data_IF_914195387425
#
_entry.id   IF_914195387425
#
_cell.length_a   1.000
_cell.length_b   1.000
_cell.length_c   1.000
_cell.angle_alpha   90.00
_cell.angle_beta   90.00
_cell.angle_gamma   90.00
#
_symmetry.space_group_name_H-M   'P 1'
#
loop_
_entity.id
_entity.type
_entity.pdbx_description
1 polymer ?
#
# COMPACT_ATOMS: atom_id res chain seq x y z
N UNK A 1 -3.73 -13.29 -26.54
CA UNK A 1 -2.92 -12.70 -27.82
C UNK A 1 -1.70 -11.87 -27.64
N UNK A 2 -0.77 -12.07 -28.58
CA UNK A 2 0.09 -11.43 -28.41
C UNK A 2 0.15 -9.66 -27.65
N UNK A 3 0.89 -10.06 -26.65
CA UNK A 3 1.08 -9.04 -25.52
C UNK A 3 2.15 -7.99 -25.69
N UNK A 4 2.30 -6.67 -26.18
CA UNK A 4 3.72 -6.07 -26.13
C UNK A 4 3.70 -4.89 -25.07
N UNK A 5 5.05 -4.00 -24.45
CA UNK A 5 5.10 -3.12 -23.50
C UNK A 5 6.00 -2.46 -23.77
N UNK A 6 6.02 -0.62 -23.59
CA UNK A 6 7.16 0.04 -24.15
C UNK A 6 7.67 1.02 -22.88
N UNK A 7 9.16 1.27 -23.15
CA UNK A 7 9.89 1.77 -22.17
C UNK A 7 10.85 3.01 -22.17
N UNK A 8 10.94 4.39 -21.82
CA UNK A 8 10.74 5.71 -22.49
C UNK A 8 11.94 6.15 -21.40
N UNK A 9 13.09 6.30 -21.99
CA UNK A 9 14.15 7.31 -21.45
C UNK A 9 14.19 9.19 -21.85
N UNK A 10 14.84 9.71 -20.47
CA UNK A 10 14.91 11.13 -20.57
C UNK A 10 15.74 11.46 -19.64
N UNK A 11 17.26 12.08 -19.90
CA UNK A 11 17.92 12.49 -19.10
C UNK A 11 17.86 13.60 -18.09
N UNK A 12 18.68 13.93 -17.15
CA UNK A 12 18.70 14.85 -16.08
C UNK A 12 19.38 16.39 -16.51
N UNK A 13 18.53 17.07 -15.35
CA UNK A 13 19.60 18.66 -14.86
C UNK A 13 19.31 19.00 -13.66
N UNK A 14 20.61 19.36 -12.94
CA UNK A 14 20.23 19.12 -11.56
C UNK A 14 19.68 20.76 -10.93
N UNK A 15 19.26 20.32 -9.35
CA UNK A 15 19.22 21.97 -8.36
C UNK A 15 18.88 20.93 -6.84
N UNK A 16 19.32 22.14 -6.44
CA UNK A 16 19.79 21.67 -4.79
C UNK A 16 18.57 22.44 -4.08
N UNK A 17 18.23 21.66 -3.08
CA UNK A 17 17.23 21.61 -2.09
C UNK A 17 17.28 21.12 -0.76
N UNK A 18 17.46 21.56 0.61
CA UNK A 18 18.24 21.26 1.68
C UNK A 18 17.43 20.12 1.86
N UNK A 19 18.30 19.32 2.73
CA UNK A 19 17.84 18.14 3.29
C UNK A 19 17.77 18.31 5.23
N UNK A 20 16.26 18.40 5.12
CA UNK A 20 15.90 18.24 6.19
C UNK A 20 15.65 16.96 6.47
N UNK A 21 16.29 16.06 7.78
CA UNK A 21 16.05 14.95 8.09
C UNK A 21 14.98 14.43 8.03
N UNK A 22 14.25 13.19 6.55
CA UNK A 22 13.43 12.12 6.94
C UNK A 22 13.65 11.18 7.89
N UNK A 23 13.18 11.36 9.24
CA UNK A 23 13.20 10.24 10.32
C UNK A 23 12.47 8.92 9.30
N UNK A 24 13.50 7.72 9.47
CA UNK A 24 12.86 6.54 8.67
C UNK A 24 11.21 6.08 9.13
N UNK A 25 10.66 5.64 8.46
CA UNK A 25 9.57 4.95 8.85
C UNK A 25 9.62 3.28 9.52
N UNK A 26 10.99 3.03 10.13
CA UNK A 26 11.34 2.13 10.44
C UNK A 26 11.17 2.63 12.31
N UNK A 27 11.32 3.52 12.46
CA UNK A 27 11.52 4.59 13.21
C UNK A 27 9.87 4.60 14.04
N UNK A 28 10.32 3.78 15.59
CA UNK A 28 9.12 3.35 16.21
C UNK A 28 7.50 2.58 15.47
N UNK A 29 8.03 1.96 14.70
CA UNK A 29 7.04 1.20 14.36
C UNK A 29 7.06 0.06 14.78
N UNK A 30 5.80 -0.36 15.64
CA UNK A 30 5.57 -1.55 16.11
C UNK A 30 4.37 -2.48 15.99
N UNK A 31 4.00 -2.81 15.22
CA UNK A 31 3.27 -3.41 13.98
C UNK A 31 3.34 -3.25 12.96
N UNK A 32 3.05 -4.05 11.89
CA UNK A 32 3.44 -3.57 10.31
C UNK A 32 2.67 -5.23 9.59
N UNK A 33 1.61 -4.99 9.24
CA UNK A 33 0.66 -6.19 8.63
C UNK A 33 0.70 -6.09 7.31
N UNK A 34 1.32 -6.22 6.32
CA UNK A 34 1.82 -6.34 4.77
C UNK A 34 0.73 -6.81 3.92
N UNK A 35 0.73 -8.09 4.34
CA UNK A 35 -0.61 -9.06 3.56
C UNK A 35 0.20 -9.10 2.08
N UNK A 36 1.26 -8.95 2.04
CA UNK A 36 1.89 -9.39 1.33
C UNK A 36 2.34 -10.97 0.49
N UNK A 37 1.93 -11.77 1.56
CA UNK A 37 2.19 -13.33 1.20
C UNK A 37 1.11 -13.84 1.21
N UNK A 38 1.13 -14.69 0.65
CA UNK A 38 -0.68 -15.67 0.62
C UNK A 38 -0.79 -15.97 1.70
N UNK A 39 -2.59 -16.14 1.61
CA UNK A 39 -3.40 -17.50 2.03
C UNK A 39 -3.01 -18.08 3.56
N UNK A 40 -2.28 -17.45 4.61
CA UNK A 40 -2.08 -18.57 5.86
C UNK A 40 -3.26 -17.85 6.67
N UNK A 41 -3.84 -18.63 7.42
CA UNK A 41 -4.51 -18.72 8.93
C UNK A 41 -3.75 -17.45 9.90
N UNK A 42 -2.67 -17.19 9.55
CA UNK A 42 -2.08 -16.26 10.44
C UNK A 42 -1.19 -15.26 9.65
N UNK A 43 -1.54 -13.94 10.46
CA UNK A 43 -0.71 -12.74 9.43
C UNK A 43 0.84 -12.45 10.51
N UNK A 44 1.62 -12.46 9.67
CA UNK A 44 3.09 -11.93 10.22
C UNK A 44 3.36 -10.85 10.64
N UNK A 45 4.09 -10.42 11.63
CA UNK A 45 4.14 -9.02 12.01
C UNK A 45 5.55 -8.56 11.18
N UNK A 46 5.69 -7.70 10.00
CA UNK A 46 7.09 -7.45 9.26
C UNK A 46 7.38 -6.49 9.82
N UNK A 47 6.90 -5.63 10.77
CA UNK A 47 8.06 -4.87 12.16
C UNK A 47 8.95 -5.56 12.46
N UNK A 48 9.24 -6.93 12.97
CA UNK A 48 10.00 -7.73 13.53
C UNK A 48 9.78 -7.55 14.98
N UNK A 49 8.52 -7.11 15.82
CA UNK A 49 8.19 -7.09 17.36
C UNK A 49 7.18 -8.41 17.76
N UNK A 50 7.31 -9.12 16.67
CA UNK A 50 6.42 -10.49 17.04
C UNK A 50 4.96 -10.55 17.15
N UNK A 51 4.00 -9.46 16.59
CA UNK A 51 2.55 -9.16 17.20
C UNK A 51 1.40 -9.91 16.17
N UNK A 52 2.53 -11.66 16.00
CA UNK A 52 1.48 -12.09 14.34
C UNK A 52 -0.28 -12.23 14.93
N UNK A 53 -1.08 -11.58 13.93
CA UNK A 53 -2.24 -12.09 14.21
C UNK A 53 -2.99 -13.42 13.85
N UNK A 54 -3.96 -13.81 14.20
CA UNK A 54 -4.76 -15.40 13.84
C UNK A 54 -5.65 -14.96 12.88
N UNK A 55 -6.00 -14.89 11.89
CA UNK A 55 -7.32 -14.73 11.15
C UNK A 55 -8.55 -15.58 11.44
N UNK A 56 -9.37 -15.20 11.74
CA UNK A 56 -11.04 -15.43 11.71
C UNK A 56 -11.78 -14.99 10.73
N UNK A 57 -11.51 -15.95 9.77
CA UNK A 57 -13.03 -15.69 8.63
C UNK A 57 -12.99 -14.99 7.46
N UNK A 58 -11.70 -14.02 7.98
CA UNK A 58 -11.13 -13.14 6.88
C UNK A 58 -10.11 -13.61 5.71
N UNK A 59 -10.32 -13.35 4.40
CA UNK A 59 -10.12 -14.11 3.19
C UNK A 59 -8.77 -12.96 2.58
N UNK A 60 -7.82 -13.79 2.05
CA UNK A 60 -6.81 -13.19 1.13
C UNK A 60 -6.86 -13.06 0.21
N UNK A 61 -6.70 -11.61 -0.62
CA UNK A 61 -7.13 -11.77 -1.92
C UNK A 61 -6.07 -10.91 -2.57
N UNK A 62 -5.22 -11.46 -3.81
CA UNK A 62 -4.09 -10.99 -4.26
C UNK A 62 -4.17 -9.92 -5.05
N UNK A 63 -5.53 -9.00 -5.12
CA UNK A 63 -5.99 -7.39 -5.20
C UNK A 63 -5.93 -6.30 -3.76
N UNK A 64 -4.68 -6.05 -3.57
CA UNK A 64 -3.62 -5.39 -2.12
C UNK A 64 -3.24 -4.42 -3.30
N UNK A 65 -2.93 -3.08 -2.23
CA UNK A 65 -2.07 -2.27 -2.73
C UNK A 65 -0.59 -2.46 -2.82
N UNK A 66 0.08 -3.46 -1.75
CA UNK A 66 1.16 -3.60 -2.05
C UNK A 66 1.29 -5.62 -2.27
N UNK A 67 0.56 -5.89 -3.38
CA UNK A 67 0.37 -7.52 -3.47
C UNK A 67 -0.93 -7.51 -3.24
N UNK A 68 -0.96 -8.26 -1.69
CA UNK A 68 -2.21 -9.21 -1.36
C UNK A 68 -2.96 -7.98 -0.31
N UNK A 69 -4.39 -8.44 0.02
CA UNK A 69 -5.03 -7.93 0.91
C UNK A 69 -5.93 -8.40 1.58
N UNK A 70 -6.12 -8.01 2.97
CA UNK A 70 -7.07 -9.43 3.60
C UNK A 70 -8.42 -8.79 3.51
N UNK A 71 -9.43 -9.49 2.98
CA UNK A 71 -10.96 -9.56 2.75
C UNK A 71 -11.37 -9.98 3.74
N UNK A 72 -12.66 -8.66 4.03
CA UNK A 72 -13.58 -8.75 5.74
C UNK A 72 -14.85 -8.62 5.00
N UNK A 73 -15.75 -9.39 4.74
CA UNK A 73 -17.06 -9.75 4.19
C UNK A 73 -18.04 -9.36 5.46
N UNK A 74 -19.31 -8.98 4.99
CA UNK A 74 -19.94 -9.04 5.93
C UNK A 74 -20.92 -9.69 7.07
N UNK A 75 -19.61 -9.64 8.14
CA UNK A 75 -19.61 -10.28 9.27
C UNK A 75 -18.81 -10.11 10.56
N UNK A 76 -18.82 -11.33 11.28
CA UNK A 76 -17.97 -10.82 12.14
C UNK A 76 -16.64 -11.49 12.25
N UNK A 77 -16.12 -11.23 10.88
CA UNK A 77 -14.62 -11.91 10.44
C UNK A 77 -13.57 -10.63 10.99
N UNK A 78 -12.14 -10.94 11.38
CA UNK A 78 -11.40 -10.04 12.29
C UNK A 78 -10.13 -10.68 11.60
N UNK A 79 -8.66 -10.31 12.16
CA UNK A 79 -8.30 -10.47 12.57
C UNK A 79 -7.31 -10.36 14.34
N UNK A 80 -7.12 -11.04 15.30
CA UNK A 80 -6.65 -10.58 16.19
C UNK A 80 -5.32 -10.81 17.06
N UNK A 81 -4.58 -10.07 17.84
CA UNK A 81 -3.05 -10.45 18.16
C UNK A 81 -3.17 -10.08 19.58
N UNK A 82 -2.23 -9.90 20.27
CA UNK A 82 -2.12 -9.15 21.67
C UNK A 82 -1.77 -8.27 21.43
N UNK A 83 -2.41 -7.23 22.51
CA UNK A 83 -1.96 -5.56 22.50
C UNK A 83 -0.86 -5.08 23.12
N UNK A 84 -0.22 -6.03 24.12
CA UNK A 84 1.50 -6.46 24.72
C UNK A 84 2.10 -5.32 23.93
N UNK A 85 2.74 -4.12 24.44
CA UNK A 85 3.56 -3.24 23.94
C UNK A 85 3.33 -2.03 22.77
N UNK A 86 2.26 -2.43 22.45
CA UNK A 86 1.41 -1.20 22.08
C UNK A 86 1.50 0.36 23.12
N UNK A 87 1.31 1.54 22.49
CA UNK A 87 0.97 2.67 22.89
C UNK A 87 0.12 2.61 23.87
N UNK A 88 -0.26 2.93 25.72
CA UNK A 88 -0.73 3.01 26.62
C UNK A 88 -0.77 4.45 26.69
N UNK A 89 -2.52 4.59 27.54
CA UNK A 89 -2.62 5.94 28.08
C UNK A 89 -2.70 7.18 27.03
N UNK A 90 -1.68 7.98 27.23
CA UNK A 90 -1.73 9.18 26.70
C UNK A 90 -0.61 9.48 26.06
N UNK A 91 0.42 8.15 25.78
CA UNK A 91 1.63 8.33 25.24
C UNK A 91 1.16 8.85 23.52
N UNK A 92 1.80 9.38 22.56
CA UNK A 92 1.49 9.21 21.41
C UNK A 92 1.78 8.12 20.40
N UNK A 93 1.13 8.42 19.56
CA UNK A 93 0.50 7.27 18.47
C UNK A 93 0.33 7.98 16.89
N UNK A 94 0.93 6.91 15.96
CA UNK A 94 -0.09 6.80 14.82
C UNK A 94 -0.69 5.70 14.44
N UNK A 95 -1.62 5.41 13.68
CA UNK A 95 -2.13 4.26 13.13
C UNK A 95 -2.11 4.40 11.68
N UNK A 96 -2.12 3.98 11.00
CA UNK A 96 -1.77 4.19 9.35
C UNK A 96 -2.71 2.80 8.55
N UNK A 97 -3.19 2.37 7.68
CA UNK A 97 -3.46 1.76 6.64
C UNK A 97 -4.56 2.07 5.74
N UNK A 98 -4.52 1.15 4.56
CA UNK A 98 -5.11 1.23 3.51
C UNK A 98 -6.45 0.35 3.93
N UNK A 99 -7.41 1.33 2.80
CA UNK A 99 -9.02 0.71 3.19
C UNK A 99 -9.50 0.41 1.57
N UNK A 100 -10.17 -0.09 0.93
CA UNK A 100 -11.76 -0.29 0.02
C UNK A 100 -12.73 -0.79 0.10
N UNK A 101 -13.94 -0.37 -0.09
CA UNK A 101 -14.85 -0.33 0.61
C UNK A 101 -15.90 -1.02 -0.72
N UNK A 102 -16.34 -1.96 -0.95
CA UNK A 102 -17.25 -2.45 -1.84
C UNK A 102 -18.58 -2.11 -1.90
N UNK A 103 -19.22 -1.51 -0.70
CA UNK A 103 -20.44 -1.19 -0.74
C UNK A 103 -20.93 -0.87 0.34
N UNK A 104 -21.74 0.58 0.17
CA UNK A 104 -22.25 2.08 1.06
C UNK A 104 -23.47 1.20 1.63
N UNK A 105 -23.32 0.47 3.00
CA UNK A 105 -24.45 0.30 4.03
C UNK A 105 -24.51 1.54 5.07
N UNK A 106 -26.14 1.74 5.24
CA UNK A 106 -26.34 2.92 6.31
C UNK A 106 -26.16 2.19 7.57
N UNK A 107 -25.36 2.36 8.49
CA UNK A 107 -24.92 1.31 9.46
C UNK A 107 -24.19 2.24 10.89
N UNK A 108 -23.93 1.90 11.90
CA UNK A 108 -23.63 2.86 12.70
C UNK A 108 -21.94 2.64 12.79
N UNK A 109 -21.45 3.07 13.95
CA UNK A 109 -20.06 2.85 13.78
C UNK A 109 -19.42 1.64 13.62
N UNK A 110 -18.25 2.05 12.68
CA UNK A 110 -17.67 0.51 11.99
C UNK A 110 -16.23 0.49 12.20
N UNK A 111 -15.46 0.19 13.12
CA UNK A 111 -14.09 0.00 13.62
C UNK A 111 -13.66 -0.85 12.10
N UNK A 112 -12.07 -0.20 11.93
CA UNK A 112 -11.71 -0.91 11.12
C UNK A 112 -10.13 -1.74 11.56
N UNK A 113 -9.61 -0.70 12.62
CA UNK A 113 -8.83 -1.03 13.52
C UNK A 113 -8.79 -0.57 14.81
N UNK A 114 -8.62 -1.76 16.08
CA UNK A 114 -8.43 -1.37 17.49
C UNK A 114 -7.56 -1.93 18.53
N UNK A 115 -7.14 -1.57 19.05
CA UNK A 115 -6.41 -2.11 20.52
C UNK A 115 -6.71 -1.57 21.56
N UNK A 116 -6.64 -2.51 22.69
CA UNK A 116 -7.01 -2.36 24.25
C UNK A 116 -8.40 -2.51 24.82
N UNK A 117 -8.79 -2.61 25.89
CA UNK A 117 -9.55 -2.67 26.68
C UNK A 117 -10.80 -2.04 25.59
N UNK A 118 -11.83 -2.56 25.38
CA UNK A 118 -13.19 -2.09 24.73
C UNK A 118 -14.17 -1.69 25.67
N UNK A 119 -13.67 -0.38 26.30
CA UNK A 119 -14.47 0.50 26.90
C UNK A 119 -14.42 2.11 26.56
N UNK A 120 -15.02 2.74 27.29
CA UNK A 120 -15.11 4.05 26.67
C UNK A 120 -13.76 4.99 27.09
N UNK A 121 -12.83 5.51 26.40
CA UNK A 121 -11.60 6.13 26.83
C UNK A 121 -10.28 4.89 27.26
N UNK A 122 -10.29 3.47 26.69
CA UNK A 122 -9.91 2.53 27.09
C UNK A 122 -9.23 1.80 25.96
N UNK A 123 -9.88 2.12 25.14
CA UNK A 123 -9.64 1.45 23.81
C UNK A 123 -8.79 2.74 22.65
N UNK A 124 -7.70 2.49 22.09
CA UNK A 124 -7.48 3.54 20.71
C UNK A 124 -7.65 2.34 19.51
N UNK A 125 -8.42 3.45 18.24
CA UNK A 125 -9.05 2.86 17.13
C UNK A 125 -9.32 4.01 15.97
N UNK A 126 -9.49 3.72 15.05
CA UNK A 126 -10.20 3.89 13.59
C UNK A 126 -10.75 3.27 13.06
N UNK A 127 -11.61 4.46 12.18
CA UNK A 127 -12.68 3.26 12.13
C UNK A 127 -13.73 4.86 10.95
N UNK A 128 -14.65 4.42 10.32
CA UNK A 128 -15.74 5.29 9.61
C UNK A 128 -17.05 5.17 10.28
N UNK A 129 -17.61 6.43 10.63
CA UNK A 129 -18.80 6.88 11.66
C UNK A 129 -20.04 7.09 10.58
N UNK A 130 -21.01 6.35 10.38
CA UNK A 130 -21.83 6.22 9.36
C UNK A 130 -23.22 6.20 10.01
N UNK A 131 -23.59 7.01 11.25
CA UNK A 131 -24.53 7.18 11.58
C UNK A 131 -24.68 8.93 11.21
N UNK A 132 -26.44 8.90 10.99
CA UNK A 132 -26.97 10.17 10.82
C UNK A 132 -26.49 10.87 8.87
N UNK A 133 -26.23 9.52 8.19
CA UNK A 133 -25.90 10.34 6.80
C UNK A 133 -24.62 10.19 6.56
N UNK A 134 -23.78 10.23 7.80
CA UNK A 134 -22.43 10.53 7.96
C UNK A 134 -21.44 9.49 6.92
N UNK A 135 -20.44 9.54 7.04
CA UNK A 135 -19.24 8.79 6.45
C UNK A 135 -17.89 8.98 7.24
N UNK A 136 -17.60 9.65 8.09
CA UNK A 136 -16.46 10.61 8.18
C UNK A 136 -15.61 9.39 9.58
N UNK A 137 -14.38 9.88 8.75
CA UNK A 137 -13.26 8.84 9.46
C UNK A 137 -13.67 9.09 10.82
N UNK A 138 -13.11 8.49 12.21
CA UNK A 138 -13.52 8.27 13.86
C UNK A 138 -12.17 8.00 14.28
N UNK A 139 -12.08 8.31 14.95
CA UNK A 139 -10.93 7.76 16.03
C UNK A 139 -11.53 8.08 17.46
N UNK A 140 -10.61 6.67 18.91
CA UNK A 140 -11.21 6.74 19.69
C UNK A 140 -11.00 7.72 20.53
N UNK A 141 -11.90 8.94 21.32
CA UNK A 141 -11.05 9.71 22.04
C UNK A 141 -11.41 9.39 23.65
N UNK A 142 -10.56 10.64 24.67
CA UNK A 142 -11.64 11.33 25.88
C UNK A 142 -13.02 11.23 25.81
N UNK A 143 -13.63 10.65 26.59
CA UNK A 143 -15.21 10.42 26.45
C UNK A 143 -16.03 10.52 24.87
N UNK A 144 -15.24 10.38 24.70
CA UNK A 144 -15.99 9.76 22.61
C UNK A 144 -15.07 9.53 21.55
N UNK A 145 -15.69 9.91 20.69
CA UNK A 145 -14.32 10.21 19.29
C UNK A 145 -14.66 11.05 19.13
N UNK A 146 -13.56 11.24 18.50
CA UNK A 146 -13.16 12.68 17.16
C UNK A 146 -13.79 11.79 15.55
N UNK A 147 -14.17 13.02 14.96
CA UNK A 147 -14.32 12.71 13.69
C UNK A 147 -13.36 14.12 12.67
N UNK A 148 -13.17 13.02 11.72
CA UNK A 148 -12.83 14.14 10.48
C UNK A 148 -13.41 15.03 9.86
N UNK A 149 -13.46 16.04 8.98
CA UNK A 149 -14.09 16.84 8.15
C UNK A 149 -14.56 16.14 6.58
N UNK A 150 -13.45 14.65 6.73
CA UNK A 150 -14.06 13.98 5.37
C UNK A 150 -14.58 13.27 5.77
N UNK A 151 -15.47 12.82 4.41
CA UNK A 151 -16.10 11.52 4.37
C UNK A 151 -16.05 10.70 3.32
N UNK A 152 -15.99 9.26 3.62
CA UNK A 152 -15.85 8.11 2.68
C UNK A 152 -16.56 8.15 1.59
N UNK A 153 -16.34 8.13 0.31
CA UNK A 153 -17.26 7.77 -0.41
C UNK A 153 -17.15 6.52 -0.94
N UNK A 154 -18.01 5.48 -1.10
CA UNK A 154 -18.17 4.28 -1.10
C UNK A 154 -18.25 4.11 -2.68
N UNK A 155 -16.85 4.26 -3.10
CA UNK A 155 -16.34 3.69 -4.18
C UNK A 155 -15.50 2.94 -3.66
N UNK A 156 -15.11 1.32 -4.96
CA UNK A 156 -14.28 0.85 -4.63
C UNK A 156 -12.60 0.87 -4.79
N UNK A 157 -12.71 1.73 -4.47
CA UNK A 157 -11.19 2.19 -4.35
C UNK A 157 -10.19 2.03 -3.27
N UNK A 158 -8.76 2.50 -3.15
CA UNK A 158 -8.30 2.38 -2.13
C UNK A 158 -8.43 3.60 -1.71
N UNK A 159 -7.90 3.85 -0.44
CA UNK A 159 -7.83 4.97 0.89
C UNK A 159 -7.02 4.62 1.31
N UNK A 160 -5.39 5.26 1.73
CA UNK A 160 -4.72 5.61 3.13
C UNK A 160 -5.18 6.48 4.08
N UNK A 161 -5.42 5.78 4.96
CA UNK A 161 -6.25 6.16 5.97
C UNK A 161 -4.98 6.63 7.55
N UNK A 162 -4.62 8.01 7.69
CA UNK A 162 -4.07 7.83 9.12
C UNK A 162 -4.81 8.87 9.96
N UNK A 163 -4.30 8.35 11.36
CA UNK A 163 -4.97 8.57 12.28
C UNK A 163 -3.67 8.74 13.39
N UNK A 164 -3.04 10.70 13.75
CA UNK A 164 -2.03 10.64 14.45
C UNK A 164 -2.26 11.20 16.00
N UNK A 165 -1.94 10.97 16.99
CA UNK A 165 -1.84 11.36 18.28
C UNK A 165 -0.55 12.18 18.81
N UNK A 166 -0.95 13.41 19.40
CA UNK A 166 0.33 13.44 19.97
C UNK A 166 0.61 13.72 21.29
N UNK A 167 -0.56 13.30 22.13
CA UNK A 167 -0.67 13.12 23.10
C UNK A 167 -1.81 14.20 23.46
N UNK A 168 -2.48 14.31 24.71
CA UNK A 168 -3.41 15.72 25.59
C UNK A 168 -4.77 16.20 24.93
N UNK A 169 -5.08 15.29 24.04
CA UNK A 169 -6.29 15.34 22.76
C UNK A 169 -5.80 16.12 21.58
N UNK A 170 -4.58 16.60 21.34
CA UNK A 170 -4.25 16.91 20.24
C UNK A 170 -4.11 16.05 19.40
N UNK A 171 -4.62 15.92 17.75
CA UNK A 171 -4.44 14.81 16.57
C UNK A 171 -4.97 15.53 15.48
N UNK A 172 -4.70 14.27 14.38
CA UNK A 172 -4.62 14.66 13.53
C UNK A 172 -5.15 13.51 12.44
N UNK A 173 -6.61 13.97 11.25
CA UNK A 173 -6.72 12.72 10.50
C UNK A 173 -5.89 13.47 9.17
N UNK A 174 -5.88 12.05 8.40
CA UNK A 174 -4.92 12.07 6.95
C UNK A 174 -6.16 11.27 6.19
N UNK A 175 -6.26 11.68 4.79
CA UNK A 175 -6.57 10.60 3.92
C UNK A 175 -5.92 10.93 2.78
N UNK A 176 -5.35 9.83 1.93
CA UNK A 176 -4.79 9.85 0.56
C UNK A 176 -3.70 10.81 1.15
N UNK A 177 -2.66 11.17 2.59
CA UNK A 177 -1.17 11.66 2.58
C UNK A 177 -1.93 13.21 3.27
N UNK A 178 -3.23 13.41 2.65
CA UNK A 178 -3.60 15.02 3.00
C UNK A 178 -4.39 14.99 4.29
N UNK A 179 -3.75 16.46 5.20
CA UNK A 179 -4.77 16.77 5.86
C UNK A 179 -6.00 16.87 6.25
N UNK A 180 -7.09 16.27 7.01
CA UNK A 180 -8.53 16.33 6.65
C UNK A 180 -8.89 16.92 7.93
N UNK A 181 -8.34 17.21 8.66
CA UNK A 181 -9.09 18.07 9.92
C UNK A 181 -9.27 19.74 9.99
N UNK A 182 -9.75 20.48 9.84
CA UNK A 182 -10.11 21.70 11.07
C UNK A 182 -9.09 21.44 12.64
N UNK A 183 -8.34 21.40 12.83
CA UNK A 183 -7.75 21.21 14.35
C UNK A 183 -8.72 21.44 15.38
N UNK A 184 -9.23 20.13 15.59
CA UNK A 184 -10.21 20.37 17.11
C UNK A 184 -9.50 19.73 18.09
N UNK A 185 -9.41 20.73 19.15
CA UNK A 185 -8.82 21.29 20.66
C UNK A 185 -9.92 20.78 21.56
N UNK A 186 -10.07 19.52 21.12
CA UNK A 186 -11.07 18.54 22.12
C UNK A 186 -10.75 17.91 23.38
N UNK A 187 -11.14 17.79 24.78
CA UNK A 187 -10.38 17.80 26.11
C UNK A 187 -10.26 16.33 26.17
N UNK A 188 -9.20 16.38 26.78
CA UNK A 188 -8.30 15.22 27.63
C UNK A 188 -7.76 14.20 27.28
N UNK A 189 -6.54 13.86 28.04
CA UNK A 189 -5.79 12.34 27.50
C UNK A 189 -6.52 11.40 27.04
N UNK A 190 -6.03 10.43 25.99
CA UNK A 190 -6.26 9.05 26.17
C UNK A 190 -5.96 8.23 27.19
N UNK A 191 -6.75 7.00 27.29
CA UNK A 191 -6.49 6.29 29.03
C UNK A 191 -6.38 5.04 28.67
N UNK A 192 -5.72 4.60 27.41
CA UNK A 192 -5.63 3.30 26.73
C UNK A 192 -5.48 1.93 27.35
N UNK A 193 -5.97 1.26 28.20
CA UNK A 193 -5.58 -0.07 28.49
C UNK A 193 -5.13 -1.42 27.90
N UNK A 194 -3.80 -1.92 27.94
CA UNK A 194 -3.60 -2.95 27.17
C UNK A 194 -3.66 -4.12 27.93
N UNK A 195 -5.05 -4.43 28.34
CA UNK A 195 -5.10 -5.45 28.78
C UNK A 195 -6.63 -6.63 28.15
N UNK A 196 -6.65 -5.88 26.83
CA UNK A 196 -7.53 -6.11 25.42
C UNK A 196 -6.91 -6.95 24.66
N UNK A 197 -7.07 -6.72 23.29
CA UNK A 197 -6.12 -7.32 22.35
C UNK A 197 -6.58 -6.57 21.34
N UNK A 198 -5.68 -6.45 19.98
CA UNK A 198 -5.13 -6.03 18.79
C UNK A 198 -6.61 -6.46 17.67
N UNK A 199 -7.07 -5.86 17.29
CA UNK A 199 -8.37 -6.28 16.12
C UNK A 199 -8.37 -5.54 15.36
N UNK A 200 -8.30 -6.24 13.78
CA UNK A 200 -8.41 -5.53 12.23
C UNK A 200 -9.61 -5.87 11.79
N UNK A 201 -10.09 -5.54 11.03
CA UNK A 201 -11.32 -6.02 10.24
C UNK A 201 -12.44 -5.31 11.24
N UNK A 202 -12.42 -4.79 12.64
CA UNK A 202 -13.63 -4.04 13.69
C UNK A 202 -13.88 -5.53 14.46
N UNK A 203 -14.65 -4.63 15.57
CA UNK A 203 -14.85 -5.83 16.66
C UNK A 203 -16.09 -6.77 16.40
N UNK A 204 -15.55 -7.80 16.84
CA UNK A 204 -16.14 -9.30 16.30
C UNK A 204 -17.69 -9.58 16.86
N UNK A 205 -17.99 -8.55 18.32
CA UNK A 205 -18.91 -8.39 18.82
C UNK A 205 -20.13 -7.68 18.56
N UNK A 206 -19.77 -6.77 17.27
CA UNK A 206 -20.41 -5.56 16.45
C UNK A 206 -20.40 -6.26 14.81
N UNK A 207 -20.86 -7.21 14.70
CA UNK A 207 -21.37 -7.78 13.32
C UNK A 207 -21.46 -6.82 12.37
N UNK A 208 -20.26 -6.40 11.59
CA UNK A 208 -20.03 -5.85 10.25
C UNK A 208 -20.75 -5.87 9.32
N UNK A 209 -21.62 -5.41 8.34
CA UNK A 209 -22.93 -5.56 7.46
C UNK A 209 -22.11 -5.03 5.92
N UNK A 210 -20.95 -4.69 6.20
CA UNK A 210 -20.13 -4.23 4.28
C UNK A 210 -19.07 -4.83 4.52
N UNK A 211 -18.48 -5.15 3.21
CA UNK A 211 -17.24 -5.69 2.60
C UNK A 211 -16.28 -5.00 2.65
N UNK A 212 -15.00 -4.99 2.87
CA UNK A 212 -13.77 -4.25 3.06
C UNK A 212 -12.68 -4.52 2.61
N UNK A 213 -11.72 -4.51 2.08
CA UNK A 213 -10.26 -5.14 1.72
C UNK A 213 -10.04 -3.67 3.01
N UNK A 214 -8.74 -3.90 3.33
CA UNK A 214 -7.60 -3.73 4.48
C UNK A 214 -6.68 -3.95 3.85
N UNK A 215 -5.72 -3.13 3.71
CA UNK A 215 -4.00 -3.59 3.31
C UNK A 215 -3.15 -2.63 4.25
N UNK A 216 -2.08 -3.13 4.02
CA UNK A 216 -0.41 -2.26 4.54
C UNK A 216 -0.83 -1.63 6.29
N UNK A 217 -1.55 -2.55 7.20
CA UNK A 217 -1.92 -1.92 8.56
C UNK A 217 -0.49 -2.01 9.08
N UNK A 218 -0.32 -0.28 10.12
CA UNK A 218 0.65 0.03 10.85
C UNK A 218 0.44 0.81 11.89
N UNK A 219 0.93 0.27 12.98
CA UNK A 219 0.84 1.00 14.34
C UNK A 219 2.46 1.89 14.79
N UNK A 220 2.40 2.67 14.97
CA UNK A 220 3.53 3.68 15.53
C UNK A 220 3.63 4.25 16.83
N UNK A 221 4.63 4.40 17.74
CA UNK A 221 4.52 4.48 19.06
C UNK A 221 5.28 5.93 19.28
N UNK A 222 4.77 6.91 17.70
CA UNK A 222 5.68 8.20 17.55
C UNK A 222 3.96 8.52 16.99
N UNK A 223 3.81 10.08 17.25
CA UNK A 223 3.22 10.75 16.23
C UNK A 223 4.31 11.22 15.18
N UNK A 224 3.51 10.46 13.82
CA UNK A 224 4.43 10.81 12.34
C UNK A 224 4.55 12.27 12.41
N UNK A 225 4.98 12.97 11.19
CA UNK A 225 4.91 14.06 10.83
C UNK A 225 4.37 13.97 9.01
N UNK A 226 3.75 15.34 8.81
CA UNK A 226 2.40 14.97 7.68
C UNK A 226 3.37 14.62 6.92
N UNK A 227 4.75 15.02 6.19
CA UNK A 227 5.24 14.38 5.26
C UNK A 227 5.63 12.56 5.15
N UNK A 228 5.65 11.97 6.15
CA UNK A 228 5.89 10.62 6.47
C UNK A 228 4.44 9.72 6.73
N UNK A 229 3.54 10.35 6.93
CA UNK A 229 2.06 10.50 5.96
C UNK A 229 2.09 10.38 4.82
N UNK A 230 2.64 11.27 3.93
CA UNK A 230 2.48 11.32 2.81
C UNK A 230 3.65 10.30 1.90
N UNK A 231 4.48 10.01 2.79
CA UNK A 231 5.07 8.86 2.23
C UNK A 231 3.91 7.53 2.34
N UNK A 232 3.69 7.30 3.63
CA UNK A 232 2.73 5.99 3.70
C UNK A 232 1.57 6.39 2.71
N UNK A 233 0.98 7.27 2.40
CA UNK A 233 0.66 7.11 1.70
C UNK A 233 0.18 7.22 -0.11
N UNK A 234 1.51 7.59 -0.56
CA UNK A 234 1.57 6.93 -1.80
C UNK A 234 0.90 5.27 -1.78
N UNK A 235 0.36 5.51 -3.16
CA UNK A 235 -0.33 4.36 -3.46
C UNK A 235 1.63 3.89 -4.49
N UNK A 236 1.46 2.94 -4.09
CA UNK A 236 2.71 1.92 -4.82
C UNK A 236 2.38 2.68 -6.08
N UNK A 237 3.28 3.35 -6.79
CA UNK A 237 3.26 3.85 -8.03
C UNK A 237 3.44 2.33 -9.04
N UNK A 238 2.84 1.86 -10.12
CA UNK A 238 2.78 1.13 -10.57
C UNK A 238 4.25 0.74 -11.23
N UNK A 239 4.97 1.76 -11.12
CA UNK A 239 6.52 1.33 -11.44
C UNK A 239 7.05 2.65 -9.99
N UNK A 240 6.90 2.12 -8.15
CA UNK A 240 7.81 2.72 -7.85
C UNK A 240 8.32 1.68 -6.83
N UNK A 241 10.27 1.85 -7.98
CA UNK A 241 11.32 1.19 -6.93
C UNK A 241 11.26 2.27 -6.01
N UNK A 242 11.45 1.65 -4.73
CA UNK A 242 11.77 2.26 -3.26
C UNK A 242 13.49 3.35 -3.98
N UNK A 243 12.90 4.18 -4.43
CA UNK A 243 14.13 5.27 -4.40
C UNK A 243 14.82 5.69 -3.64
N UNK A 244 15.99 5.33 -3.04
CA UNK A 244 17.27 5.42 -2.37
C UNK A 244 17.28 6.99 -1.97
N UNK A 245 16.80 7.84 -2.10
CA UNK A 245 16.70 9.23 -1.60
C UNK A 245 17.45 9.93 -2.76
N UNK A 246 16.64 11.21 -3.45
CA UNK A 246 16.98 11.71 -4.23
C UNK A 246 17.23 12.70 -5.64
N UNK A 247 16.19 13.06 -6.10
CA UNK A 247 16.52 13.85 -7.90
C UNK A 247 15.88 14.52 -8.64
N UNK A 248 14.21 14.88 -8.05
CA UNK A 248 13.45 15.87 -8.39
C UNK A 248 13.06 16.05 -9.96
N UNK A 249 11.75 15.76 -10.06
CA UNK A 249 10.57 16.80 -11.03
C UNK A 249 10.49 15.87 -12.08
N UNK A 250 9.41 15.12 -12.18
CA UNK A 250 7.94 15.15 -12.93
C UNK A 250 7.20 16.49 -13.78
N UNK A 251 6.70 16.66 -14.58
CA UNK A 251 5.35 16.95 -15.34
C UNK A 251 5.02 16.19 -16.35
N UNK A 252 3.66 15.69 -15.69
CA UNK A 252 2.41 15.76 -16.27
C UNK A 252 2.06 15.15 -17.61
N UNK A 253 1.16 14.09 -17.44
CA UNK A 253 0.49 13.53 -19.02
C UNK A 253 -1.55 13.39 -18.62
N UNK A 254 -2.01 13.81 -19.56
CA UNK A 254 -3.63 13.78 -19.56
C UNK A 254 -4.26 12.44 -19.65
N UNK A 255 -5.30 11.83 -19.52
CA UNK A 255 -6.32 10.71 -19.56
C UNK A 255 -6.37 10.97 -20.88
N UNK A 256 -6.78 9.19 -21.19
CA UNK A 256 -7.77 9.00 -22.07
C UNK A 256 -8.63 6.97 -21.21
N UNK A 257 -9.84 7.11 -21.27
CA UNK A 257 -10.49 6.29 -20.96
C UNK A 257 -10.27 4.60 -22.21
N UNK A 258 -10.30 3.45 -21.08
CA UNK A 258 -9.85 2.27 -21.71
C UNK A 258 -11.40 1.45 -21.05
N UNK A 259 -12.19 0.98 -22.17
CA UNK A 259 -13.29 0.01 -21.76
C UNK A 259 -12.90 -1.30 -21.71
N UNK A 260 -13.10 -2.30 -20.62
CA UNK A 260 -13.10 -3.87 -20.66
C UNK A 260 -11.92 -4.66 -20.67
N UNK A 261 -11.79 -5.18 -19.47
CA UNK A 261 -11.17 -6.62 -18.59
C UNK A 261 -10.09 -6.90 -19.29
N UNK A 262 -9.19 -7.64 -18.55
CA UNK A 262 -7.83 -7.07 -18.27
C UNK A 262 -6.41 -8.04 -19.02
N UNK A 263 -5.44 -7.54 -19.00
CA UNK A 263 -4.44 -8.31 -19.34
C UNK A 263 -2.98 -7.94 -18.19
N UNK A 264 -2.86 -9.33 -17.92
CA UNK A 264 -1.76 -9.04 -16.83
C UNK A 264 -0.21 -9.07 -17.68
N UNK A 265 0.64 -7.76 -17.05
CA UNK A 265 1.70 -7.63 -17.05
C UNK A 265 3.38 -7.71 -15.88
N UNK A 266 3.96 -7.98 -16.14
CA UNK A 266 4.53 -8.13 -15.49
C UNK A 266 6.29 -7.40 -15.59
N UNK A 267 7.11 -6.07 -15.21
CA UNK A 267 8.32 -5.83 -15.69
C UNK A 267 9.44 -5.99 -14.54
N UNK A 268 10.41 -6.47 -15.65
CA UNK A 268 11.63 -6.61 -15.11
C UNK A 268 13.14 -6.17 -15.74
N UNK A 269 14.15 -5.63 -14.95
CA UNK A 269 15.58 -4.95 -15.12
C UNK A 269 16.28 -4.87 -16.10
N UNK A 270 16.71 -3.61 -16.37
CA UNK A 270 17.26 -3.45 -17.66
C UNK A 270 18.70 -2.77 -17.25
N UNK A 271 19.68 -3.30 -17.32
CA UNK A 271 21.20 -3.18 -17.08
C UNK A 271 21.98 -2.58 -18.31
N UNK A 272 22.41 -1.65 -18.16
CA UNK A 272 23.64 -1.05 -19.24
C UNK A 272 25.02 -1.72 -18.70
N UNK A 273 25.43 -2.19 -19.79
CA UNK A 273 27.32 -3.04 -19.48
C UNK A 273 27.76 -1.68 -19.70
N UNK A 274 28.59 -0.78 -19.09
CA UNK A 274 29.76 0.72 -19.08
C UNK A 274 30.70 -0.02 -20.20
N UNK A 275 30.73 -1.23 -20.26
CA UNK A 275 32.21 -1.50 -20.96
C UNK A 275 31.14 -2.31 -22.49
N UNK A 276 30.20 -1.91 -22.47
CA UNK A 276 30.19 -3.15 -23.90
C UNK A 276 29.12 -1.43 -24.63
N UNK A 277 30.12 -0.80 -25.68
CA UNK A 277 29.76 -0.13 -26.95
C UNK A 277 28.32 -0.32 -27.30
N UNK A 278 27.43 0.85 -26.78
CA UNK A 278 25.80 0.75 -27.75
C UNK A 278 25.06 -0.74 -27.00
N UNK A 279 25.00 -1.32 -25.95
CA UNK A 279 24.10 -2.46 -25.77
C UNK A 279 23.33 -2.28 -24.50
N UNK A 280 22.14 -2.53 -24.56
CA UNK A 280 20.92 -2.39 -23.69
C UNK A 280 20.90 -3.98 -23.36
N UNK A 281 20.86 -4.82 -21.77
CA UNK A 281 20.60 -6.11 -21.51
C UNK A 281 19.25 -5.47 -20.82
N UNK A 282 18.70 -6.60 -21.22
CA UNK A 282 17.43 -7.14 -20.87
C UNK A 282 17.36 -8.04 -20.02
N UNK A 283 16.91 -8.38 -18.97
CA UNK A 283 17.18 -9.25 -18.10
C UNK A 283 15.87 -9.46 -17.20
N UNK A 284 15.36 -11.03 -16.90
CA UNK A 284 13.93 -11.20 -16.93
C UNK A 284 13.74 -12.69 -15.63
N UNK A 285 13.04 -12.52 -15.07
CA UNK A 285 12.74 -13.85 -14.66
C UNK A 285 12.16 -15.08 -15.20
N UNK A 286 12.46 -16.15 -14.91
CA UNK A 286 12.10 -17.21 -16.29
C UNK A 286 12.24 -18.25 -15.18
N UNK A 287 10.50 -19.19 -15.67
CA UNK A 287 11.23 -20.79 -15.35
C UNK A 287 11.36 -22.08 -16.18
N UNK A 288 12.67 -22.69 -15.46
CA UNK A 288 13.35 -23.53 -16.02
C UNK A 288 12.70 -24.58 -16.85
N UNK A 289 13.10 -24.63 -18.45
CA UNK A 289 12.63 -25.43 -19.43
C UNK A 289 11.10 -24.62 -20.10
N UNK A 290 10.89 -23.72 -19.55
CA UNK A 290 10.36 -22.49 -20.76
C UNK A 290 10.49 -21.97 -21.64
N UNK A 291 9.33 -21.85 -22.70
CA UNK A 291 9.92 -20.76 -23.77
C UNK A 291 9.56 -19.55 -23.70
N UNK A 292 10.15 -18.42 -24.55
CA UNK A 292 9.96 -16.58 -24.45
C UNK A 292 10.22 -16.43 -25.52
N UNK A 293 9.30 -15.68 -25.85
CA UNK A 293 10.12 -14.47 -27.06
C UNK A 293 10.35 -13.12 -26.79
N UNK A 294 11.43 -12.38 -27.23
CA UNK A 294 11.65 -11.29 -26.90
C UNK A 294 11.33 -10.31 -27.78
N UNK A 295 11.03 -9.20 -27.90
CA UNK A 295 10.76 -8.37 -28.75
C UNK A 295 11.10 -6.79 -28.36
N UNK A 296 11.04 -5.84 -29.87
CA UNK A 296 11.74 -4.87 -29.20
C UNK A 296 11.17 -3.34 -30.49
N UNK A 297 11.05 -2.07 -29.91
CA UNK A 297 11.24 -1.27 -31.10
C UNK A 297 11.82 0.20 -30.15
N UNK A 298 11.36 1.20 -31.09
CA UNK A 298 12.73 2.41 -30.77
C UNK A 298 11.22 3.73 -30.82
N UNK A 299 10.11 3.19 -31.78
CA UNK A 299 9.12 4.08 -31.73
C UNK A 299 8.15 3.38 -31.25
N UNK A 300 6.75 3.36 -30.17
CA UNK A 300 6.00 3.23 -29.80
C UNK A 300 4.81 2.88 -31.25
N UNK A 301 4.77 4.28 -31.83
CA UNK A 301 3.54 4.22 -32.90
C UNK A 301 4.08 3.26 -34.04
N UNK A 302 5.23 2.83 -34.05
CA UNK A 302 5.67 1.78 -35.05
C UNK A 302 5.49 0.17 -35.33
N UNK A 303 4.74 0.15 -33.94
CA UNK A 303 4.74 -1.41 -33.76
C UNK A 303 5.86 -1.91 -33.57
N UNK A 304 6.11 -3.15 -33.39
CA UNK A 304 6.89 -3.88 -32.25
C UNK A 304 7.93 -5.17 -32.98
N UNK A 305 9.58 -5.08 -33.20
CA UNK A 305 9.95 -5.93 -33.84
C UNK A 305 10.04 -7.35 -33.17
N UNK A 306 10.52 -8.39 -33.53
CA UNK A 306 11.68 -9.87 -33.17
C UNK A 306 12.20 -9.73 -33.09
N UNK A 307 12.95 -9.68 -31.95
CA UNK A 307 14.12 -9.65 -31.15
C UNK A 307 14.93 -10.79 -30.95
N UNK A 308 13.86 -11.99 -30.39
CA UNK A 308 14.37 -13.41 -30.12
C UNK A 308 13.27 -14.31 -30.21
N UNK A 309 13.11 -15.17 -30.13
CA UNK A 309 11.80 -16.14 -30.59
C UNK A 309 12.34 -17.48 -29.92
N UNK A 310 11.72 -18.35 -28.91
CA UNK A 310 11.73 -19.58 -28.62
C UNK A 310 12.87 -19.85 -27.59
N UNK A 311 13.29 -18.58 -26.80
CA UNK A 311 14.46 -18.91 -25.84
C UNK A 311 13.62 -20.04 -24.81
N UNK A 312 14.71 -20.77 -24.85
CA UNK A 312 14.27 -21.96 -23.43
C UNK A 312 15.11 -21.20 -22.04
N UNK A 313 14.66 -21.13 -21.16
CA UNK A 313 14.98 -21.02 -20.06
C UNK A 313 15.71 -22.04 -19.56
N UNK A 314 17.13 -22.23 -19.20
CA UNK A 314 18.05 -22.95 -18.22
C UNK A 314 17.85 -22.76 -16.73
N UNK A 315 17.57 -21.68 -16.24
CA UNK A 315 17.66 -21.20 -14.98
C UNK A 315 16.61 -20.43 -14.71
N UNK A 316 16.61 -19.68 -13.44
CA UNK A 316 15.19 -18.94 -13.13
C UNK A 316 15.51 -17.49 -13.18
N UNK A 317 16.31 -17.32 -14.11
CA UNK A 317 16.82 -15.85 -14.81
C UNK A 317 17.32 -15.94 -16.04
N UNK A 318 16.96 -15.52 -17.71
CA UNK A 318 17.48 -14.87 -18.87
C UNK A 318 17.84 -13.64 -18.85
N UNK A 319 19.05 -13.14 -19.72
CA UNK A 319 18.62 -11.95 -20.33
C UNK A 319 19.43 -12.13 -22.04
N UNK A 320 19.33 -10.87 -22.15
CA UNK A 320 19.20 -10.58 -23.54
C UNK A 320 20.09 -9.47 -24.08
N UNK A 321 21.31 -9.24 -24.85
CA UNK A 321 21.88 -7.88 -25.32
C UNK A 321 20.87 -7.17 -26.54
N UNK A 322 20.72 -6.29 -26.59
CA UNK A 322 20.14 -5.60 -28.03
C UNK A 322 21.03 -4.35 -28.47
N UNK A 323 21.74 -4.78 -28.85
CA UNK A 323 23.31 -4.02 -29.32
C UNK A 323 22.37 -2.60 -30.78
N UNK A 324 21.86 -1.40 -30.06
CA UNK A 324 21.20 -0.64 -30.65
C UNK A 324 22.11 1.05 -31.10
N UNK A 325 22.30 0.76 -32.24
CA UNK A 325 23.40 1.99 -32.51
C UNK A 325 22.24 3.41 -33.28
N UNK A 326 22.66 4.78 -32.25
CA UNK A 326 21.82 5.94 -32.96
C UNK A 326 20.26 5.87 -32.18
N UNK A 327 19.62 4.85 -31.72
CA UNK A 327 18.38 5.26 -30.97
C UNK A 327 18.40 5.60 -29.54
N UNK A 328 17.62 7.01 -29.67
CA UNK A 328 17.54 7.32 -28.32
C UNK A 328 16.75 6.64 -27.04
N UNK A 329 15.84 6.36 -27.94
CA UNK A 329 15.13 5.49 -26.78
C UNK A 329 14.71 3.59 -27.17
N UNK A 330 14.65 3.10 -26.35
CA UNK A 330 14.30 1.67 -26.98
C UNK A 330 13.60 0.88 -26.20
N UNK A 331 12.64 0.33 -26.41
CA UNK A 331 11.46 -0.40 -26.03
C UNK A 331 11.74 -2.16 -25.70
N UNK A 332 11.32 -2.81 -25.07
CA UNK A 332 11.34 -4.28 -25.07
C UNK A 332 9.67 -5.06 -24.53
N UNK A 333 9.31 -5.98 -25.14
CA UNK A 333 8.39 -7.06 -24.60
C UNK A 333 8.75 -8.38 -24.52
N UNK A 334 8.80 -9.31 -23.46
CA UNK A 334 8.68 -10.58 -23.35
C UNK A 334 7.22 -10.87 -22.81
N UNK A 335 7.69 -12.18 -24.16
CA UNK A 335 5.95 -13.12 -24.19
C UNK A 335 6.36 -14.39 -24.11
N UNK A 336 6.22 -14.90 -22.39
CA UNK A 336 6.08 -16.59 -21.81
C UNK A 336 5.14 -17.39 -23.23
N UNK A 337 5.49 -18.50 -23.60
CA UNK A 337 4.61 -19.39 -24.46
C UNK A 337 4.74 -20.69 -23.56
N UNK A 338 4.60 -20.92 -22.08
CA UNK A 338 4.54 -21.96 -21.48
C UNK A 338 5.88 -22.77 -21.57
N UNK A 339 5.65 -24.22 -20.77
CA UNK A 339 6.62 -25.54 -20.77
C UNK A 339 6.89 -25.64 -22.13
N UNK A 340 8.00 -26.10 -22.60
CA UNK A 340 8.48 -26.85 -23.87
C UNK A 340 8.29 -28.49 -24.00
#
# INVERSE_FOLDING_TARGET
MKQWILLICAGFAWSWAAQAGAESLSEGLLLHYSFDADGSDIVSDDSGNGRTARVNGATWVADGIHGGAMRFEAGGEHLEADDAGLPAGDAPRTMALWVRLHARKAEPLTGLLYYGLQQRNRMSGIGVDWRVGRANLYFTQCGGVALSDWRMEAAGRWHHLAYVYEGYGRHHFYVDGESTDGMSELWGPLQTVLSGRLVVGGPPEELSSFARDLDDIRIYGRALEASEIAELAQLPDPGAVVEAAAGLDEPEVPDWTASAAPLTFVLHRLSMDPAASGGAVLEWASVPGDAYDVYWTDDLTKGFSCLASNLVAADTAMAITNRMEGASKVFYAVKWRGAR
#
